data_IF_550360718746
#
_entry.id   IF_550360718746
#
_cell.length_a   1.000
_cell.length_b   1.000
_cell.length_c   1.000
_cell.angle_alpha   90.00
_cell.angle_beta   90.00
_cell.angle_gamma   90.00
#
_symmetry.space_group_name_H-M   'P 1'
#
loop_
_entity.id
_entity.type
_entity.pdbx_description
1 polymer ?
#
# COMPACT_ATOMS: atom_id res chain seq x y z
N UNK A 1 -4.98 -9.56 -18.91
CA UNK A 1 -4.69 -7.80 -18.63
C UNK A 1 -2.97 -7.40 -19.30
N UNK A 2 -3.35 -6.61 -20.60
CA UNK A 2 -2.25 -5.99 -20.70
C UNK A 2 -1.67 -4.70 -20.16
N UNK A 3 -0.33 -4.73 -19.60
CA UNK A 3 -0.08 -4.02 -18.45
C UNK A 3 1.05 -3.14 -19.10
N UNK A 4 1.03 -1.21 -18.55
CA UNK A 4 2.49 -0.74 -18.89
C UNK A 4 2.59 -0.51 -17.32
N UNK A 5 3.60 -0.83 -17.24
CA UNK A 5 4.20 -0.53 -16.18
C UNK A 5 5.22 1.00 -16.50
N UNK A 6 4.97 1.68 -15.58
CA UNK A 6 5.78 3.13 -15.10
C UNK A 6 6.31 3.59 -13.94
N UNK A 7 7.78 3.53 -14.06
CA UNK A 7 8.55 3.84 -12.94
C UNK A 7 8.12 5.00 -12.10
N UNK A 8 7.16 5.35 -10.91
CA UNK A 8 7.34 6.32 -10.81
C UNK A 8 8.72 6.86 -9.81
N UNK A 9 8.80 7.88 -9.65
CA UNK A 9 9.85 8.75 -8.78
C UNK A 9 9.35 8.33 -7.37
N UNK A 10 10.45 8.78 -6.53
CA UNK A 10 10.17 8.33 -5.14
C UNK A 10 8.92 9.79 -4.74
N UNK A 11 7.84 9.21 -4.42
CA UNK A 11 6.53 9.88 -3.83
C UNK A 11 6.89 9.30 -2.67
N UNK A 12 6.27 10.56 -1.41
CA UNK A 12 6.20 10.38 0.04
C UNK A 12 4.87 9.70 0.67
N UNK A 13 4.58 9.08 1.71
CA UNK A 13 3.76 9.08 2.52
C UNK A 13 2.53 9.54 2.37
N UNK A 14 2.03 10.70 2.01
CA UNK A 14 0.68 11.39 1.54
C UNK A 14 0.94 12.04 0.27
N UNK A 15 1.67 11.55 -0.49
CA UNK A 15 1.61 12.28 -2.44
C UNK A 15 0.91 11.36 -2.70
N UNK A 16 -0.05 11.98 -3.57
CA UNK A 16 -0.99 11.16 -4.82
C UNK A 16 -0.34 11.22 -6.21
N UNK A 17 -0.03 9.93 -7.05
CA UNK A 17 0.23 9.88 -8.30
C UNK A 17 -0.73 9.93 -9.09
N UNK A 18 -1.14 10.81 -10.33
CA UNK A 18 -1.87 10.79 -11.09
C UNK A 18 -1.41 10.52 -12.61
N UNK A 19 -2.07 9.22 -13.04
CA UNK A 19 -1.89 8.86 -14.17
C UNK A 19 -2.87 8.88 -15.14
N UNK A 20 -2.68 9.67 -16.04
CA UNK A 20 -3.56 10.30 -17.25
C UNK A 20 -2.87 8.98 -18.73
N UNK A 21 -3.93 7.93 -19.03
CA UNK A 21 -3.64 7.09 -20.35
C UNK A 21 -4.72 7.31 -21.16
N UNK A 22 -4.39 7.59 -22.55
CA UNK A 22 -5.11 7.85 -23.77
C UNK A 22 -5.39 6.69 -24.23
N UNK A 23 -5.86 6.03 -24.92
CA UNK A 23 -6.08 4.28 -25.85
C UNK A 23 -7.21 5.41 -26.62
N UNK A 24 -6.74 5.41 -27.95
CA UNK A 24 -7.74 5.39 -29.53
C UNK A 24 -8.82 6.56 -29.32
N UNK A 25 -7.96 7.61 -28.81
CA UNK A 25 -8.84 9.01 -28.13
C UNK A 25 -9.26 9.05 -26.95
N UNK A 26 -9.86 7.84 -26.31
CA UNK A 26 -10.32 8.08 -24.38
C UNK A 26 -9.32 8.12 -23.64
N UNK A 27 -9.44 8.89 -23.09
CA UNK A 27 -8.85 9.21 -21.84
C UNK A 27 -9.32 8.68 -20.19
N UNK A 28 -8.42 8.10 -19.66
CA UNK A 28 -8.81 7.57 -18.50
C UNK A 28 -7.35 7.89 -17.36
N UNK A 29 -7.80 8.43 -15.99
CA UNK A 29 -7.22 8.83 -15.33
C UNK A 29 -7.32 7.75 -13.72
N UNK A 30 -5.96 7.42 -13.24
CA UNK A 30 -5.81 6.68 -12.26
C UNK A 30 -5.44 7.62 -11.22
N UNK A 31 -5.74 7.25 -10.29
CA UNK A 31 -5.27 8.01 -8.75
C UNK A 31 -4.52 6.62 -7.90
N UNK A 32 -3.42 6.83 -7.63
CA UNK A 32 -2.21 5.82 -7.03
C UNK A 32 -1.74 6.89 -5.70
N UNK A 33 -2.12 5.76 -4.47
CA UNK A 33 -1.24 6.61 -2.82
C UNK A 33 -0.38 5.88 -2.21
N UNK A 34 0.53 5.93 -1.79
CA UNK A 34 1.37 5.10 -0.90
C UNK A 34 1.49 5.72 0.69
N UNK A 35 0.77 4.29 1.12
CA UNK A 35 0.49 4.39 2.86
C UNK A 35 1.44 3.91 3.25
N UNK A 36 2.09 4.37 4.53
CA UNK A 36 3.13 3.82 5.83
C UNK A 36 2.20 3.41 6.41
N UNK A 37 2.23 2.23 7.20
CA UNK A 37 1.37 1.49 8.49
C UNK A 37 2.35 0.93 9.42
N UNK A 38 2.14 1.46 10.55
CA UNK A 38 3.15 0.49 12.19
C UNK A 38 3.56 -0.83 11.37
N UNK A 39 4.98 -1.02 11.44
CA UNK A 39 5.19 -2.20 11.17
C UNK A 39 5.96 -3.42 12.27
N UNK A 40 6.97 -2.29 12.69
CA UNK A 40 7.32 -2.49 14.28
C UNK A 40 6.33 -2.43 15.28
N UNK A 41 6.38 -3.89 16.53
CA UNK A 41 5.44 -3.27 17.54
C UNK A 41 6.55 -3.86 18.83
N UNK A 42 6.05 -3.52 19.92
CA UNK A 42 7.00 -3.82 20.62
C UNK A 42 7.09 -5.81 20.83
N UNK A 43 9.12 -5.58 21.03
CA UNK A 43 9.63 -7.29 20.49
C UNK A 43 9.27 -7.37 21.92
N UNK A 44 8.16 -8.48 21.80
CA UNK A 44 7.87 -9.70 23.61
C UNK A 44 8.64 -10.16 23.47
N UNK A 45 9.88 -10.24 24.01
CA UNK A 45 10.84 -11.30 24.22
C UNK A 45 10.14 -12.54 24.46
N UNK A 46 9.19 -13.00 25.37
CA UNK A 46 8.67 -13.30 25.76
C UNK A 46 7.91 -14.54 24.62
N UNK A 47 7.26 -14.09 23.53
CA UNK A 47 7.06 -14.74 21.85
C UNK A 47 7.76 -15.19 20.89
N UNK A 48 7.62 -16.46 20.29
CA UNK A 48 8.30 -16.73 19.55
C UNK A 48 8.11 -16.36 18.46
N UNK A 49 8.95 -15.43 17.44
CA UNK A 49 9.19 -15.38 16.06
C UNK A 49 7.97 -15.22 15.35
N UNK A 50 7.44 -16.89 14.94
CA UNK A 50 6.13 -17.10 14.78
C UNK A 50 4.95 -16.31 14.89
N UNK A 51 4.71 -16.50 16.37
CA UNK A 51 3.68 -15.35 17.20
C UNK A 51 3.56 -13.90 16.93
N UNK A 52 4.89 -13.74 16.74
CA UNK A 52 5.03 -11.89 16.71
C UNK A 52 4.84 -11.56 14.92
N UNK A 53 5.48 -12.28 14.48
CA UNK A 53 4.58 -12.12 13.16
C UNK A 53 3.01 -12.13 12.77
N UNK A 54 2.61 -12.97 13.15
CA UNK A 54 1.20 -13.19 13.29
C UNK A 54 0.36 -12.04 13.58
N UNK A 55 0.81 -11.61 14.57
CA UNK A 55 0.55 -10.34 15.30
C UNK A 55 0.63 -8.63 14.38
N UNK A 56 1.57 -8.84 13.74
CA UNK A 56 2.24 -7.84 13.08
C UNK A 56 1.39 -8.12 11.65
N UNK A 57 0.93 -8.94 10.91
CA UNK A 57 -0.15 -9.24 9.86
C UNK A 57 -1.20 -9.06 10.42
N UNK A 58 -1.95 -9.45 11.53
CA UNK A 58 -2.92 -9.03 12.35
C UNK A 58 -3.41 -7.69 11.85
N UNK A 59 -2.09 -6.89 12.85
CA UNK A 59 -2.30 -5.64 13.00
C UNK A 59 -2.37 -4.48 11.38
N UNK A 60 -1.76 -5.09 10.25
CA UNK A 60 -1.58 -4.70 9.12
C UNK A 60 -3.03 -4.71 8.66
N UNK A 61 -3.40 -6.00 8.37
CA UNK A 61 -5.16 -6.31 8.07
C UNK A 61 -5.50 -5.48 8.55
N UNK A 62 -6.06 -5.30 9.51
CA UNK A 62 -7.16 -4.25 10.62
C UNK A 62 -6.65 -2.84 9.96
N UNK A 63 -5.48 -2.02 10.01
CA UNK A 63 -5.35 -0.70 9.39
C UNK A 63 -5.76 -0.93 7.58
N UNK A 64 -5.70 -2.34 6.98
CA UNK A 64 -5.52 -2.02 5.56
C UNK A 64 -7.49 -2.23 5.12
N UNK A 65 -7.88 -2.77 6.01
CA UNK A 65 -9.37 -3.00 6.29
C UNK A 65 -10.55 -1.86 6.85
N UNK A 66 -9.88 -1.18 7.96
CA UNK A 66 -10.74 0.23 8.54
C UNK A 66 -9.79 1.28 7.39
N UNK A 67 -9.14 1.20 6.35
CA UNK A 67 -8.82 2.40 5.75
C UNK A 67 -9.83 3.08 4.62
N UNK A 68 -9.76 3.67 4.44
CA UNK A 68 -10.83 4.67 3.04
C UNK A 68 -11.42 3.59 2.21
N UNK A 69 -12.29 3.09 2.15
CA UNK A 69 -13.01 2.57 1.30
C UNK A 69 -13.16 2.77 -0.42
N UNK A 70 -13.17 4.26 -0.73
CA UNK A 70 -13.29 4.43 -1.74
C UNK A 70 -11.30 4.25 -2.31
N UNK A 71 -10.53 3.75 -1.51
CA UNK A 71 -9.21 2.81 -1.90
C UNK A 71 -9.47 1.87 -2.07
N UNK A 72 -8.72 0.89 -2.90
CA UNK A 72 -8.70 -0.11 -2.98
C UNK A 72 -6.86 -0.55 -2.92
N UNK A 73 -6.81 -1.48 -2.50
CA UNK A 73 -4.72 -2.19 -2.18
C UNK A 73 -4.97 -2.90 -3.43
N UNK A 74 -3.89 -2.31 -3.57
CA UNK A 74 -2.49 -2.90 -5.19
C UNK A 74 -1.45 -3.88 -4.86
N UNK A 75 -0.42 -2.73 -3.96
CA UNK A 75 0.34 -3.90 -3.47
C UNK A 75 0.98 -3.54 -2.17
N UNK A 76 1.37 -4.43 -1.31
CA UNK A 76 2.00 -4.70 0.19
C UNK A 76 3.51 -4.30 -0.17
N UNK A 77 4.61 -3.17 0.10
CA UNK A 77 5.84 -3.49 -0.20
C UNK A 77 6.26 -4.62 0.99
N UNK A 78 7.43 -5.08 0.55
CA UNK A 78 8.59 -5.66 1.67
C UNK A 78 9.06 -4.37 2.44
N UNK A 79 9.30 -4.80 4.03
CA UNK A 79 9.07 -3.93 4.50
C UNK A 79 11.65 -4.22 4.96
N UNK A 80 12.31 -3.31 4.73
CA UNK A 80 13.57 -3.11 4.50
C UNK A 80 13.66 -4.15 6.07
N UNK A 81 15.03 -4.49 6.73
CA UNK A 81 15.32 -5.11 7.91
C UNK A 81 14.87 -3.83 9.13
N UNK A 82 14.83 -3.82 9.97
CA UNK A 82 14.43 -2.50 10.91
C UNK A 82 13.80 -2.27 10.64
N UNK A 83 12.87 -1.80 9.83
CA UNK A 83 11.44 -0.49 8.97
C UNK A 83 10.88 -0.77 10.39
N UNK A 84 10.72 0.76 10.60
CA UNK A 84 9.52 0.44 11.49
C UNK A 84 7.96 0.71 10.91
N UNK A 85 7.87 0.87 9.81
CA UNK A 85 6.98 0.97 8.99
C UNK A 85 6.98 0.65 7.51
N UNK A 86 5.63 -0.28 7.53
CA UNK A 86 5.71 -0.82 5.74
C UNK A 86 4.53 -0.05 4.85
N UNK A 87 5.07 -0.03 3.91
CA UNK A 87 4.33 1.01 2.75
C UNK A 87 3.53 0.07 1.83
N UNK A 88 2.43 0.39 2.23
CA UNK A 88 1.75 -0.18 1.06
C UNK A 88 0.90 0.92 -0.20
N UNK A 89 0.66 0.22 -1.33
CA UNK A 89 -0.14 0.93 -2.74
C UNK A 89 -1.42 0.91 -2.78
N UNK A 90 -2.26 1.68 -2.76
CA UNK A 90 -3.76 2.53 -3.27
C UNK A 90 -3.78 2.53 -4.44
N UNK A 91 -5.05 2.00 -5.26
CA UNK A 91 -5.65 3.19 -6.38
C UNK A 91 -6.85 3.57 -5.46
N UNK A 92 -7.26 4.36 -6.32
CA UNK A 92 -8.73 5.00 -6.18
C UNK A 92 -9.38 4.19 -7.03
N UNK A 93 -10.84 3.84 -6.65
CA UNK A 93 -11.31 2.97 -6.96
C UNK A 93 -12.38 4.02 -8.32
N UNK A 94 -12.49 3.96 -9.30
CA UNK A 94 -13.34 4.63 -10.35
C UNK A 94 -14.64 4.32 -10.02
N UNK A 95 -15.44 5.38 -9.81
CA UNK A 95 -16.79 5.81 -10.10
C UNK A 95 -16.92 5.44 -11.41
N UNK A 96 -17.88 4.07 -12.04
CA UNK A 96 -18.35 4.00 -13.07
C UNK A 96 -19.71 5.10 -13.43
#
# INVERSE_FOLDING_TARGET
>A
MKDICIPVPHFGEHQIAEVEVTVNGKKKRFNFRVESFEWDGEIDNKKDVLSQTEEKVKKLKENIEGYDRSWELVQIYTPSQGSQHIQVLFRQRQTN
#
